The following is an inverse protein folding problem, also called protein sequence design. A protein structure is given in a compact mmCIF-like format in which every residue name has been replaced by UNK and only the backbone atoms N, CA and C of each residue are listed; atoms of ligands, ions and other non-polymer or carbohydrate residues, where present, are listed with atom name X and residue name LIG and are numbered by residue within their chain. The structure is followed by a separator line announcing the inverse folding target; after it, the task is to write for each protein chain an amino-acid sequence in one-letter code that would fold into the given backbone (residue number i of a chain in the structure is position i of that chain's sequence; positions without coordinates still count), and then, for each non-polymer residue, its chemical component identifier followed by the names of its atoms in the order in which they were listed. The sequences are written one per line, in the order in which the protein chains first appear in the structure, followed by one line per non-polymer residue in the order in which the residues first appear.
data_IF_239132213558
#
_entry.id   IF_239132213558
#
_cell.length_a   1.000
_cell.length_b   1.000
_cell.length_c   1.000
_cell.angle_alpha   90.00
_cell.angle_beta   90.00
_cell.angle_gamma   90.00
#
_symmetry.space_group_name_H-M   'P 1'
#
loop_
_entity.id
_entity.type
_entity.pdbx_description
1 polymer ?
#
# COMPACT_ATOMS: atom_id res chain seq x y z
N UNK A 1 -18.02 7.70 7.99
CA UNK A 1 -17.62 7.25 6.56
C UNK A 1 -17.89 5.78 6.02
N UNK A 2 -18.11 5.69 4.68
CA UNK A 2 -18.65 4.69 4.25
C UNK A 2 -17.80 3.58 3.86
N UNK A 3 -17.82 2.29 4.87
CA UNK A 3 -17.09 1.52 4.79
C UNK A 3 -16.98 1.42 3.66
N UNK A 4 -17.71 0.94 2.27
CA UNK A 4 -17.30 0.64 1.15
C UNK A 4 -16.44 1.79 0.02
N UNK A 5 -16.34 2.78 0.80
CA UNK A 5 -15.61 4.03 0.30
C UNK A 5 -14.15 3.72 0.74
N UNK A 6 -14.13 3.42 2.10
CA UNK A 6 -12.88 3.25 2.95
C UNK A 6 -12.19 1.77 2.35
N UNK A 7 -12.48 1.06 1.87
CA UNK A 7 -11.80 -0.39 1.30
C UNK A 7 -11.68 -0.09 -0.28
N UNK A 8 -12.83 1.15 -0.99
CA UNK A 8 -11.74 1.49 -2.47
C UNK A 8 -10.67 2.43 -1.97
N UNK A 9 -10.34 3.05 -1.11
CA UNK A 9 -9.59 4.20 -0.61
C UNK A 9 -7.92 3.58 -0.88
N UNK A 10 -8.36 2.34 0.27
CA UNK A 10 -7.48 1.20 0.36
C UNK A 10 -6.41 0.51 -0.16
N UNK A 11 -7.58 -0.04 -1.15
CA UNK A 11 -7.23 -0.49 -2.24
C UNK A 11 -6.59 -0.32 -3.37
N UNK A 12 -7.08 1.37 -3.63
CA UNK A 12 -6.05 2.40 -4.30
C UNK A 12 -5.14 2.62 -4.25
N UNK A 13 -4.66 3.09 -2.79
CA UNK A 13 -3.57 3.12 -1.90
C UNK A 13 -2.83 1.81 -1.94
N UNK A 14 -3.27 0.78 -2.03
CA UNK A 14 -2.29 0.08 -1.86
C UNK A 14 -1.63 -0.39 -3.94
N UNK A 15 -2.77 -0.58 -4.79
CA UNK A 15 -2.42 -0.31 -5.86
C UNK A 15 -1.14 0.61 -6.09
N UNK A 16 -1.38 1.78 -5.69
CA UNK A 16 -0.60 3.29 -6.33
C UNK A 16 0.88 2.48 -5.84
N UNK A 17 0.73 2.09 -4.41
CA UNK A 17 2.02 1.98 -3.59
C UNK A 17 2.67 0.56 -4.55
N UNK A 18 2.27 -0.15 -5.05
CA UNK A 18 2.58 -1.79 -5.98
C UNK A 18 3.05 -1.03 -7.10
N UNK A 19 2.55 -0.52 -7.83
CA UNK A 19 2.85 0.67 -9.29
C UNK A 19 4.05 1.48 -8.90
N UNK A 20 4.34 1.96 -8.11
CA UNK A 20 5.77 3.12 -7.32
C UNK A 20 6.59 1.45 -7.06
N UNK A 21 6.43 0.37 -6.58
CA UNK A 21 7.63 -0.33 -6.10
C UNK A 21 8.20 -1.21 -7.68
N UNK A 22 6.96 -1.57 -8.74
CA UNK A 22 7.15 -1.49 -9.65
C UNK A 22 8.24 -0.82 -10.52
N UNK A 23 7.77 0.64 -10.65
CA UNK A 23 8.67 1.93 -11.45
C UNK A 23 9.44 1.96 -10.78
N UNK A 24 10.03 1.61 -9.22
CA UNK A 24 11.26 1.95 -8.97
C UNK A 24 12.34 0.53 -8.83
N UNK A 25 11.92 -0.93 -9.20
CA UNK A 25 12.42 -1.90 -9.74
C UNK A 25 13.13 -1.48 -11.12
N UNK A 26 11.94 -0.52 -12.24
CA UNK A 26 12.27 -0.70 -13.72
C UNK A 26 13.58 0.37 -13.39
N UNK A 27 13.36 1.36 -12.55
CA UNK A 27 14.66 2.13 -12.56
C UNK A 27 15.64 2.13 -11.91
N UNK A 28 15.88 1.02 -11.16
CA UNK A 28 16.80 0.06 -10.39
C UNK A 28 17.69 -0.48 -11.08
N UNK A 29 16.79 -1.10 -12.49
CA UNK A 29 17.20 -2.32 -13.37
C UNK A 29 18.25 -0.94 -14.18
N UNK A 30 17.53 -0.22 -14.99
CA UNK A 30 17.98 0.69 -15.80
C UNK A 30 19.07 1.81 -15.20
N UNK A 31 19.23 1.49 -14.17
CA UNK A 31 20.52 2.25 -13.34
C UNK A 31 20.26 3.52 -13.64
N UNK A 32 19.07 4.16 -13.59
CA UNK A 32 18.08 5.39 -13.48
C UNK A 32 18.44 6.09 -11.75
N UNK A 33 19.06 7.61 -11.56
CA UNK A 33 19.40 7.64 -10.50
C UNK A 33 18.15 7.79 -9.14
N UNK A 34 17.94 7.58 -7.78
CA UNK A 34 16.71 7.34 -7.28
C UNK A 34 16.01 6.15 -7.81
N UNK A 35 16.48 5.22 -8.23
CA UNK A 35 15.46 4.00 -8.26
C UNK A 35 15.82 3.57 -7.17
N UNK A 36 16.69 3.30 -6.18
CA UNK A 36 16.97 2.50 -5.23
C UNK A 36 15.48 3.22 -4.06
N UNK A 37 15.56 4.64 -4.19
CA UNK A 37 14.80 5.64 -3.53
C UNK A 37 13.32 5.49 -3.43
N UNK A 38 12.84 5.25 -4.82
CA UNK A 38 11.83 5.18 -5.62
C UNK A 38 11.01 4.04 -4.97
N UNK A 39 12.13 2.48 -4.82
CA UNK A 39 11.74 1.38 -4.51
C UNK A 39 11.56 1.11 -3.20
N UNK A 40 12.03 2.16 -2.51
CA UNK A 40 12.62 1.79 -0.92
C UNK A 40 11.09 2.72 -0.86
N UNK A 41 10.56 3.91 -1.13
CA UNK A 41 9.57 4.35 -0.85
C UNK A 41 8.77 3.43 -1.12
N UNK A 42 8.43 3.19 -2.28
CA UNK A 42 6.82 2.50 -2.56
C UNK A 42 7.22 0.77 -1.66
N UNK A 43 7.80 0.26 -1.24
CA UNK A 43 8.04 -0.88 -0.20
C UNK A 43 7.50 -0.20 1.40
N UNK A 44 8.38 0.79 1.70
CA UNK A 44 7.91 1.37 3.35
C UNK A 44 6.39 1.62 3.00
N UNK A 45 5.69 2.07 1.89
CA UNK A 45 4.64 2.78 1.80
C UNK A 45 3.47 2.04 1.93
N UNK A 46 3.70 0.46 1.19
CA UNK A 46 2.85 -0.73 1.17
C UNK A 46 2.90 -0.97 2.75
N UNK A 47 3.84 -1.25 2.93
CA UNK A 47 3.98 -2.00 4.65
C UNK A 47 2.67 -1.33 5.52
N UNK A 48 3.37 0.09 5.56
CA UNK A 48 2.35 0.87 6.62
C UNK A 48 1.52 0.68 5.51
N UNK A 49 1.05 1.05 4.95
CA UNK A 49 -0.53 0.75 4.12
C UNK A 49 -1.28 -0.30 4.58
N UNK A 50 -0.42 -1.00 4.21
CA UNK A 50 -1.28 -2.88 4.84
C UNK A 50 -0.88 -3.49 6.13
N UNK A 51 -0.37 -3.11 7.04
CA UNK A 51 -0.46 -3.04 8.36
C UNK A 51 -1.57 -2.18 8.64
N UNK A 52 -1.80 -0.78 8.24
CA UNK A 52 -3.11 0.00 9.01
C UNK A 52 -4.41 -0.47 8.49
N UNK A 53 -4.45 -1.30 7.39
CA UNK A 53 -5.26 -2.00 6.71
C UNK A 53 -5.73 -3.26 7.38
N UNK A 54 -4.64 -4.31 7.75
CA UNK A 54 -4.78 -5.45 8.13
C UNK A 54 -5.37 -5.13 9.88
N UNK A 55 -4.85 -4.38 10.69
CA UNK A 55 -5.13 -3.67 11.91
C UNK A 55 -6.93 -2.91 11.97
N UNK A 56 -7.45 -2.57 10.76
CA UNK A 56 -8.74 -1.84 10.83
C UNK A 56 -9.25 -3.18 10.36
N UNK A 57 -9.27 -4.19 8.98
CA UNK A 57 -10.38 -5.15 9.31
C UNK A 57 -10.03 -6.27 10.67
N UNK A 58 -9.39 -6.57 11.31
CA UNK A 58 -9.54 -6.90 12.74
C UNK A 58 -10.61 -6.27 13.56
N UNK A 59 -10.51 -4.87 13.32
CA UNK A 59 -11.27 -4.39 14.24
C UNK A 59 -12.87 -4.43 13.54
N UNK A 60 -12.92 -4.70 12.14
CA UNK A 60 -14.21 -4.52 11.63
C UNK A 60 -15.03 -6.16 11.83
N UNK A 61 -13.84 -7.48 11.81
CA UNK A 61 -14.65 -8.48 12.00
C UNK A 61 -15.00 -8.79 13.23
N UNK A 62 -14.11 -8.04 14.42
CA UNK A 62 -14.48 -8.45 15.82
C UNK A 62 -15.87 -8.11 16.17
N UNK A 63 -16.45 -6.65 15.23
CA UNK A 63 -17.55 -6.06 15.37
C UNK A 63 -18.94 -6.39 15.47
N UNK A 64 -18.51 -7.76 13.93
CA UNK A 64 -19.37 -8.41 13.06
C UNK A 64 -19.74 -9.73 13.97
N UNK A 65 -18.67 -10.16 14.25
CA UNK A 65 -18.38 -11.80 15.14
C UNK A 65 -19.07 -11.53 16.38
N UNK A 66 -20.00 -9.88 16.80
CA UNK A 66 -20.39 -10.07 17.99
C UNK A 66 -22.27 -9.77 17.82
#
# INVERSE_FOLDING_TARGET
MNNKMINKLMNSLLIISTVAIFVGLLFKIQHYPFGNSILLTGLTTYFLISGIEIKRLKKVIAKLSK
#
